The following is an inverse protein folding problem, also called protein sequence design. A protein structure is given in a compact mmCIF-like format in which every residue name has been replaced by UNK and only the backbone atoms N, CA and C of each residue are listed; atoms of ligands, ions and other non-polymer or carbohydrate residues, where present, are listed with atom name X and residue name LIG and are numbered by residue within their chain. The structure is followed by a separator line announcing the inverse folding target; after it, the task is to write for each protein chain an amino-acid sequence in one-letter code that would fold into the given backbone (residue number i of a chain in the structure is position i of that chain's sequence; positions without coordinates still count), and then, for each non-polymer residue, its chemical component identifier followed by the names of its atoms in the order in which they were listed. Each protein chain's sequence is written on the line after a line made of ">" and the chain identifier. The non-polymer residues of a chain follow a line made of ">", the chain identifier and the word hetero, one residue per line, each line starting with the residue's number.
data_IF_635266527414
#
_entry.id   IF_635266527414
#
_cell.length_a   1.000
_cell.length_b   1.000
_cell.length_c   1.000
_cell.angle_alpha   90.00
_cell.angle_beta   90.00
_cell.angle_gamma   90.00
#
_symmetry.space_group_name_H-M   'P 1'
#
loop_
_entity.id
_entity.type
_entity.pdbx_description
1 polymer ?
#
# COMPACT_ATOMS: atom_id res chain seq x y z
N UNK A 1 -16.52 -18.41 -13.04
CA UNK A 1 -17.18 -17.73 -12.84
C UNK A 1 -16.32 -17.05 -11.06
N UNK A 2 -16.50 -18.10 -10.23
CA UNK A 2 -15.83 -18.29 -9.25
C UNK A 2 -14.01 -17.83 -8.66
N UNK A 3 -13.27 -17.60 -9.60
CA UNK A 3 -12.27 -17.26 -9.78
C UNK A 3 -12.27 -15.65 -10.04
N UNK A 4 -12.47 -15.32 -11.25
CA UNK A 4 -12.95 -13.40 -11.63
C UNK A 4 -13.70 -13.29 -11.03
N UNK A 5 -14.53 -13.70 -9.83
CA UNK A 5 -15.30 -12.78 -8.58
C UNK A 5 -14.09 -12.95 -7.30
N UNK A 6 -13.88 -13.53 -7.18
CA UNK A 6 -12.36 -13.48 -6.34
C UNK A 6 -11.22 -12.11 -6.74
N UNK A 7 -10.78 -12.48 -7.98
CA UNK A 7 -10.30 -11.34 -8.51
C UNK A 7 -10.40 -10.24 -8.71
N UNK A 8 -11.82 -9.95 -8.70
CA UNK A 8 -12.90 -8.31 -8.59
C UNK A 8 -12.81 -7.53 -6.92
N UNK A 9 -12.71 -8.81 -6.07
CA UNK A 9 -12.91 -8.73 -4.50
C UNK A 9 -11.23 -7.94 -4.64
N UNK A 10 -10.33 -9.23 -4.93
CA UNK A 10 -9.27 -8.59 -4.46
C UNK A 10 -8.58 -7.46 -4.87
N UNK A 11 -8.82 -7.08 -5.84
CA UNK A 11 -9.14 -5.85 -6.70
C UNK A 11 -9.17 -4.78 -6.22
N UNK A 12 -10.69 -4.73 -5.39
CA UNK A 12 -11.70 -4.03 -4.57
C UNK A 12 -11.08 -3.93 -3.36
N UNK A 13 -10.46 -4.65 -2.81
CA UNK A 13 -9.68 -4.80 -1.64
C UNK A 13 -8.71 -3.30 -0.92
N UNK A 14 -8.17 -2.97 -1.45
CA UNK A 14 -6.99 -1.72 -1.71
C UNK A 14 -7.93 -0.65 -2.30
N UNK A 15 -8.95 -0.54 -2.75
CA UNK A 15 -9.86 0.62 -2.72
C UNK A 15 -10.71 0.97 -1.49
N UNK A 16 -11.33 -0.02 -1.15
CA UNK A 16 -12.04 -0.46 0.24
C UNK A 16 -11.21 -0.20 1.23
N UNK A 17 -10.36 -0.47 1.36
CA UNK A 17 -9.31 0.39 2.54
C UNK A 17 -8.66 1.16 2.69
N UNK A 18 -8.47 1.34 1.08
CA UNK A 18 -8.23 3.18 0.92
C UNK A 18 -9.73 4.15 1.27
N UNK A 19 -10.68 3.89 1.10
CA UNK A 19 -12.16 4.30 1.45
C UNK A 19 -12.12 4.15 2.76
N UNK A 20 -11.96 3.39 3.43
CA UNK A 20 -12.15 2.67 5.00
C UNK A 20 -11.21 3.76 5.86
N UNK A 21 -10.48 3.72 5.27
CA UNK A 21 -8.80 5.00 6.13
C UNK A 21 -9.39 5.80 6.32
N UNK A 22 -9.80 6.33 5.08
CA UNK A 22 -9.77 7.78 5.07
C UNK A 22 -11.31 8.39 6.07
N UNK A 23 -12.52 7.20 5.84
CA UNK A 23 -13.85 7.64 6.32
C UNK A 23 -13.54 7.70 8.48
N UNK A 24 -12.81 6.21 8.35
CA UNK A 24 -12.28 6.32 9.81
C UNK A 24 -10.90 6.69 10.12
N UNK A 25 -11.12 7.65 9.48
CA UNK A 25 -9.54 9.14 9.76
C UNK A 25 -10.57 9.76 10.52
N UNK A 26 -10.14 9.88 12.20
CA UNK A 26 -11.28 11.01 12.93
C UNK A 26 -11.05 12.30 12.41
N UNK A 27 -10.27 13.02 11.86
CA UNK A 27 -10.14 14.03 11.15
C UNK A 27 -9.16 14.10 9.60
N UNK A 28 -10.18 15.49 9.31
CA UNK A 28 -9.43 15.70 8.12
C UNK A 28 -8.03 15.68 8.05
N UNK A 29 -7.10 15.55 6.64
CA UNK A 29 -5.64 15.66 6.87
C UNK A 29 -5.24 17.44 6.55
N UNK A 30 -5.41 17.87 7.57
CA UNK A 30 -5.15 19.38 7.92
C UNK A 30 -3.33 19.35 7.60
N UNK A 31 -3.30 20.92 6.96
CA UNK A 31 -1.95 21.79 6.37
C UNK A 31 -1.32 22.22 7.98
N UNK A 32 -2.31 22.44 8.99
CA UNK A 32 -1.84 23.28 10.36
C UNK A 32 -0.96 21.99 11.25
N UNK A 33 0.27 23.06 11.75
CA UNK A 33 0.37 22.13 12.76
C UNK A 33 -0.26 21.68 13.86
N UNK A 34 0.07 20.10 14.43
CA UNK A 34 -0.95 20.27 15.53
C UNK A 34 0.14 19.25 16.49
N UNK A 35 0.35 19.65 17.96
CA UNK A 35 1.19 19.07 18.98
C UNK A 35 0.43 17.91 19.24
N UNK A 36 -0.91 17.92 19.26
CA UNK A 36 -1.27 16.88 20.03
C UNK A 36 -1.57 15.07 18.98
N UNK A 37 -1.11 15.53 17.39
CA UNK A 37 -1.65 14.19 16.25
C UNK A 37 -0.71 15.23 15.20
N UNK A 38 -0.57 13.88 14.16
CA UNK A 38 -0.03 13.88 12.95
C UNK A 38 -0.96 14.28 11.90
N UNK A 39 -0.38 15.37 11.22
CA UNK A 39 -1.39 16.16 10.16
C UNK A 39 0.00 16.03 8.68
N UNK A 40 -0.76 16.50 7.64
CA UNK A 40 0.21 17.19 6.25
C UNK A 40 1.53 17.77 6.78
N UNK A 41 1.18 18.85 7.72
CA UNK A 41 2.47 19.59 7.98
C UNK A 41 3.43 18.58 8.70
N UNK A 42 3.08 17.70 9.08
CA UNK A 42 4.32 16.94 9.43
C UNK A 42 5.28 16.21 8.54
N UNK A 43 4.42 15.82 7.45
CA UNK A 43 5.56 15.26 6.26
C UNK A 43 5.93 16.42 5.37
N UNK A 44 5.62 17.38 5.53
CA UNK A 44 6.30 18.37 4.78
C UNK A 44 7.50 18.94 6.34
N UNK A 45 7.63 19.19 7.37
CA UNK A 45 8.04 20.16 7.79
C UNK A 45 8.57 19.34 9.34
N UNK A 46 8.71 18.15 9.46
CA UNK A 46 8.93 16.96 10.00
C UNK A 46 8.06 17.12 11.53
N UNK A 47 7.72 16.10 11.99
CA UNK A 47 6.78 16.11 13.14
C UNK A 47 7.41 16.22 14.43
N UNK A 48 7.27 17.27 15.24
CA UNK A 48 7.57 17.72 15.83
C UNK A 48 7.49 17.11 17.05
N UNK A 49 6.63 16.25 17.42
CA UNK A 49 6.00 15.15 18.75
C UNK A 49 6.34 13.67 18.50
N UNK A 50 6.87 13.97 17.34
CA UNK A 50 7.19 12.04 16.71
C UNK A 50 9.34 12.41 17.14
N UNK A 51 9.26 10.79 18.62
CA UNK A 51 10.51 10.82 18.28
C UNK A 51 10.86 9.76 18.50
N UNK A 52 12.22 8.83 18.33
CA UNK A 52 12.81 7.76 18.26
C UNK A 52 12.26 6.70 19.05
N UNK A 53 11.92 7.45 20.49
CA UNK A 53 11.53 6.71 21.85
C UNK A 53 9.76 6.07 21.43
N UNK A 54 9.14 7.37 20.86
CA UNK A 54 7.46 6.89 21.00
C UNK A 54 6.89 6.17 19.79
N UNK A 55 7.84 6.82 18.75
CA UNK A 55 7.67 6.48 17.29
C UNK A 55 8.93 6.28 16.29
N UNK A 56 9.63 4.89 16.70
CA UNK A 56 10.43 4.44 16.15
C UNK A 56 10.19 3.91 14.73
N UNK A 57 8.83 3.26 14.00
CA UNK A 57 9.27 2.95 12.69
C UNK A 57 8.76 4.37 11.56
N UNK A 58 8.06 5.73 12.40
CA UNK A 58 8.68 6.79 11.44
C UNK A 58 10.05 7.42 11.11
N UNK A 59 11.24 6.61 12.05
CA UNK A 59 11.92 7.49 11.73
C UNK A 59 12.66 6.54 10.62
N UNK A 60 12.90 5.14 11.10
CA UNK A 60 13.00 4.65 10.31
C UNK A 60 12.69 4.27 8.90
N UNK A 61 11.41 4.78 8.69
CA UNK A 61 10.61 5.01 7.21
C UNK A 61 10.56 6.11 6.78
N UNK A 62 11.15 7.34 7.06
CA UNK A 62 10.66 8.58 7.04
C UNK A 62 11.98 9.39 5.54
N UNK A 63 13.15 7.94 5.80
CA UNK A 63 13.91 8.76 4.99
C UNK A 63 13.76 7.62 3.79
N UNK A 64 13.19 6.86 3.55
CA UNK A 64 12.90 6.12 2.26
C UNK A 64 11.95 6.97 1.95
N UNK A 65 10.88 7.18 2.45
CA UNK A 65 9.74 7.88 2.10
C UNK A 65 10.14 9.75 1.52
N UNK A 66 10.76 10.36 2.24
CA UNK A 66 11.53 11.35 1.52
C UNK A 66 12.49 11.12 0.39
N UNK A 67 13.46 10.06 0.24
CA UNK A 67 13.50 9.75 -1.03
C UNK A 67 12.64 9.86 -1.90
N UNK A 68 11.33 8.97 -1.61
CA UNK A 68 10.24 8.94 -2.57
C UNK A 68 9.85 9.95 -3.64
N UNK A 69 9.23 10.68 -2.41
CA UNK A 69 8.39 11.97 -2.47
C UNK A 69 9.91 13.03 -3.37
N UNK A 70 10.96 13.18 -2.67
CA UNK A 70 11.90 14.03 -3.68
C UNK A 70 12.20 13.40 -5.31
N UNK A 71 12.33 12.45 -5.16
CA UNK A 71 12.45 11.33 -6.61
C UNK A 71 11.36 12.09 -7.61
N UNK A 72 10.24 11.73 -6.73
CA UNK A 72 8.78 11.67 -7.52
C UNK A 72 8.73 13.56 -8.06
N UNK A 73 9.26 14.11 -6.94
CA UNK A 73 8.87 15.47 -7.01
C UNK A 73 9.70 16.05 -7.86
N UNK A 74 10.99 15.70 -8.57
CA UNK A 74 12.10 15.67 -9.12
C UNK A 74 11.61 15.97 -11.09
N UNK A 75 10.55 15.37 -10.88
CA UNK A 75 9.80 15.71 -12.19
C UNK A 75 8.51 16.31 -12.81
N UNK A 76 8.08 16.91 -11.26
CA UNK A 76 7.23 17.85 -11.25
C UNK A 76 6.04 17.58 -10.22
N UNK A 77 5.06 18.13 -10.62
CA UNK A 77 3.59 17.86 -9.76
C UNK A 77 2.91 17.05 -10.71
N UNK A 78 2.94 16.82 -12.00
CA UNK A 78 2.48 16.01 -13.13
C UNK A 78 3.01 14.76 -12.91
N UNK A 79 4.12 14.06 -13.07
CA UNK A 79 5.22 12.97 -12.94
C UNK A 79 4.52 12.59 -11.48
N UNK A 80 4.80 12.87 -10.29
CA UNK A 80 4.11 12.98 -9.00
C UNK A 80 2.92 12.55 -8.66
N UNK A 81 1.83 13.26 -9.37
CA UNK A 81 0.70 12.75 -9.86
C UNK A 81 0.94 11.18 -10.63
N UNK A 82 1.01 11.32 -11.65
CA UNK A 82 1.20 10.32 -12.63
C UNK A 82 1.58 8.82 -12.26
N UNK A 83 2.75 8.98 -11.39
CA UNK A 83 3.54 7.51 -10.87
C UNK A 83 2.29 7.08 -9.58
N UNK A 84 1.54 8.33 -8.49
CA UNK A 84 1.31 8.12 -7.95
C UNK A 84 -0.08 6.86 -8.33
N UNK A 85 -1.25 7.66 -9.34
CA UNK A 85 -2.02 7.12 -10.08
C UNK A 85 -1.70 5.67 -10.42
N UNK A 86 -0.57 5.31 -11.35
CA UNK A 86 0.00 3.94 -11.61
C UNK A 86 0.29 3.16 -11.06
N UNK A 87 1.16 3.57 -9.74
CA UNK A 87 1.01 2.91 -8.15
C UNK A 87 -0.33 2.36 -7.89
N UNK A 88 -1.05 3.05 -7.60
CA UNK A 88 -2.59 2.74 -7.13
C UNK A 88 -3.51 2.05 -8.08
N UNK A 89 -3.79 2.46 -9.20
CA UNK A 89 -4.50 1.77 -10.52
C UNK A 89 -3.55 0.63 -11.30
N UNK A 90 -2.46 0.53 -10.94
CA UNK A 90 -1.72 -0.65 -12.36
C UNK A 90 -0.93 -1.52 -11.60
N UNK A 91 0.11 -0.81 -10.55
CA UNK A 91 1.48 -1.85 -10.11
C UNK A 91 0.19 -2.09 -8.96
N UNK A 92 -0.57 -2.22 -8.01
CA UNK A 92 -0.78 -2.34 -6.99
C UNK A 92 -1.74 -3.58 -7.50
N UNK A 93 -2.70 -3.45 -8.29
CA UNK A 93 -3.61 -4.77 -8.69
C UNK A 93 -3.01 -5.50 -9.56
N UNK A 94 -1.94 -4.93 -10.59
CA UNK A 94 -0.77 -6.09 -11.05
C UNK A 94 -0.15 -6.74 -10.51
N UNK A 95 0.05 -6.91 -9.12
CA UNK A 95 1.10 -7.25 -7.85
C UNK A 95 0.27 -8.43 -7.51
N UNK A 96 -0.81 -7.67 -7.14
CA UNK A 96 -2.20 -8.50 -5.98
C UNK A 96 -2.44 -9.96 -7.05
N UNK A 97 -2.81 -9.51 -8.70
CA UNK A 97 -2.95 -10.58 -9.30
C UNK A 97 -1.66 -11.84 -9.46
N UNK A 98 -0.68 -11.02 -9.63
CA UNK A 98 0.63 -12.01 -9.89
C UNK A 98 0.90 -12.73 -8.49
N UNK A 99 0.39 -12.61 -7.62
CA UNK A 99 0.53 -13.22 -6.30
C UNK A 99 -0.75 -13.94 -5.96
N UNK A 100 -1.94 -13.86 -6.32
CA UNK A 100 -2.87 -14.47 -6.42
C UNK A 100 -2.54 -16.01 -7.77
N UNK A 101 -2.40 -15.14 -9.03
CA UNK A 101 -1.96 -16.23 -9.66
C UNK A 101 -0.78 -17.50 -9.38
N UNK A 102 0.11 -16.45 -8.28
CA UNK A 102 1.15 -18.00 -8.16
C UNK A 102 1.02 -18.79 -6.95
N UNK A 103 -0.51 -18.10 -6.09
CA UNK A 103 -0.99 -18.92 -5.18
C UNK A 103 -1.63 -20.05 -5.42
N UNK A 104 -2.31 -19.52 -6.58
CA UNK A 104 -3.08 -20.62 -6.87
C UNK A 104 -2.12 -21.71 -8.09
N UNK A 105 -1.42 -21.67 -8.39
CA UNK A 105 -0.44 -22.07 -9.44
C UNK A 105 -0.10 -23.25 -8.14
N UNK A 106 0.82 -22.77 -7.17
CA UNK A 106 1.30 -23.50 -6.20
C UNK A 106 0.42 -24.56 -5.88
N UNK A 107 -0.87 -24.06 -5.25
CA UNK A 107 -1.66 -25.27 -4.84
C UNK A 107 -2.16 -25.81 -5.74
N UNK A 108 -1.86 -25.69 -7.30
CA UNK A 108 -2.48 -26.88 -8.21
C UNK A 108 -1.57 -28.09 -8.03
N UNK A 109 -0.17 -27.62 -8.35
CA UNK A 109 1.00 -28.26 -8.28
C UNK A 109 1.34 -29.20 -6.81
N UNK A 110 0.59 -28.68 -5.72
CA UNK A 110 0.94 -29.24 -4.90
C UNK A 110 0.08 -30.31 -4.64
N UNK A 111 -1.17 -30.21 -4.89
CA UNK A 111 -2.40 -31.08 -5.18
C UNK A 111 -2.14 -31.92 -6.28
N UNK A 112 -1.44 -32.03 -7.21
CA UNK A 112 -0.97 -32.82 -8.27
C UNK A 112 0.10 -33.63 -7.70
N UNK A 113 1.06 -33.20 -6.92
CA UNK A 113 2.01 -33.83 -6.25
C UNK A 113 1.64 -34.90 -5.55
N UNK A 114 0.69 -34.31 -4.78
CA UNK A 114 -0.37 -35.29 -3.77
C UNK A 114 -0.85 -36.42 -4.26
N UNK A 115 -1.80 -36.02 -5.14
CA UNK A 115 -2.13 -37.46 -6.06
C UNK A 115 -1.49 -38.44 -6.61
N UNK A 116 -0.35 -37.75 -7.25
CA UNK A 116 0.77 -39.11 -7.55
C UNK A 116 1.18 -39.85 -6.65
N UNK A 117 1.59 -39.11 -5.25
CA UNK A 117 2.34 -40.05 -4.23
C UNK A 117 1.32 -40.96 -3.53
N UNK A 118 -0.12 -40.60 -3.97
CA UNK A 118 -1.36 -41.58 -3.19
C UNK A 118 -1.42 -42.67 -3.95
N UNK A 119 -0.95 -42.53 -5.30
CA UNK A 119 -1.19 -43.77 -6.39
C UNK A 119 -0.04 -44.54 -6.43
N UNK A 120 0.63 -44.46 -5.45
CA UNK A 120 2.20 -45.17 -5.73
C UNK A 120 1.73 -46.15 -4.58
#
# INVERSE_FOLDING_TARGET
>A
MKALLLTLCLALLPLLFGLWVNETAPHAPTRAYSSARCTRYCAAHDCRHATRANSPLYFQLRPLYRATVAGLSAGGRGLYAAVNVACYLVFLPGLLLWLTYGALRNRSIIGQLKRQHQAR
#
